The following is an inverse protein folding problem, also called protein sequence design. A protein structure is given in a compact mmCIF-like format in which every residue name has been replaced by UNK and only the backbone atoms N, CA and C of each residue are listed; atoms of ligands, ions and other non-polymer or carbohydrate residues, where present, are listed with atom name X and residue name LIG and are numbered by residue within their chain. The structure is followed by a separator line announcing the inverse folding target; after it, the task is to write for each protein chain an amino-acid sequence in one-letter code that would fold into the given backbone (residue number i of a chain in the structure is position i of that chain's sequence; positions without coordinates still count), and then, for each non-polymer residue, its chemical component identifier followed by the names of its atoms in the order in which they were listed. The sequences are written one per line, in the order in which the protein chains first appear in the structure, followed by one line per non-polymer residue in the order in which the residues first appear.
data_IF_865896054456
#
_entry.id   IF_865896054456
#
_cell.length_a   1.000
_cell.length_b   1.000
_cell.length_c   1.000
_cell.angle_alpha   90.00
_cell.angle_beta   90.00
_cell.angle_gamma   90.00
#
_symmetry.space_group_name_H-M   'P 1'
#
loop_
_entity.id
_entity.type
_entity.pdbx_description
1 polymer ?
#
# COMPACT_ATOMS: atom_id res chain seq x y z
N UNK A 1 -81.56 -99.56 -51.29
CA UNK A 1 -80.59 -99.72 -50.50
C UNK A 1 -79.86 -98.38 -50.85
N UNK A 2 -79.21 -97.67 -49.89
CA UNK A 2 -78.63 -97.52 -48.54
C UNK A 2 -77.33 -98.33 -49.04
N UNK A 3 -76.51 -97.87 -48.49
CA UNK A 3 -76.16 -96.72 -47.54
C UNK A 3 -74.46 -97.06 -46.89
N UNK A 4 -73.31 -95.84 -46.84
CA UNK A 4 -71.76 -96.12 -45.97
C UNK A 4 -70.96 -96.27 -47.13
N UNK A 5 -70.02 -95.59 -47.24
CA UNK A 5 -69.42 -95.10 -45.79
C UNK A 5 -67.81 -95.17 -46.09
N UNK A 6 -67.19 -94.31 -45.61
CA UNK A 6 -65.79 -94.49 -44.76
C UNK A 6 -64.48 -93.74 -45.64
N UNK A 7 -64.28 -92.25 -45.83
CA UNK A 7 -63.77 -92.11 -44.38
C UNK A 7 -62.02 -91.92 -43.99
N UNK A 8 -61.44 -90.27 -44.35
CA UNK A 8 -60.63 -90.34 -44.64
C UNK A 8 -60.13 -88.79 -43.89
N UNK A 9 -60.04 -88.75 -42.23
CA UNK A 9 -58.92 -87.50 -41.34
C UNK A 9 -59.43 -85.86 -42.04
N UNK A 10 -59.99 -85.32 -41.41
CA UNK A 10 -60.01 -83.81 -41.14
C UNK A 10 -58.84 -83.14 -40.67
N UNK A 11 -57.46 -82.58 -40.96
CA UNK A 11 -56.25 -82.22 -39.79
C UNK A 11 -56.86 -80.96 -39.39
N UNK A 12 -56.96 -80.49 -38.31
CA UNK A 12 -57.75 -79.77 -37.25
C UNK A 12 -56.58 -78.01 -38.32
N UNK A 13 -57.83 -77.42 -37.49
CA UNK A 13 -56.70 -75.31 -38.01
C UNK A 13 -55.45 -75.67 -37.47
N UNK A 14 -54.21 -75.05 -38.13
CA UNK A 14 -53.13 -74.68 -37.74
C UNK A 14 -53.40 -73.86 -36.42
N UNK A 15 -52.16 -74.42 -35.52
CA UNK A 15 -51.71 -73.74 -34.07
C UNK A 15 -51.22 -72.25 -34.76
N UNK A 16 -51.42 -70.86 -34.32
CA UNK A 16 -50.98 -69.93 -34.88
C UNK A 16 -50.22 -69.62 -33.29
N UNK A 17 -48.75 -69.55 -32.79
CA UNK A 17 -47.99 -69.81 -32.49
C UNK A 17 -46.12 -69.22 -32.46
N UNK A 18 -46.23 -67.77 -32.54
CA UNK A 18 -45.32 -66.92 -33.16
C UNK A 18 -44.24 -67.22 -32.27
N UNK A 19 -44.38 -67.29 -30.55
CA UNK A 19 -42.93 -67.50 -29.87
C UNK A 19 -42.96 -68.57 -29.53
N UNK A 20 -43.46 -69.63 -30.21
CA UNK A 20 -42.83 -71.14 -30.22
C UNK A 20 -42.81 -71.81 -28.58
N UNK A 21 -44.12 -71.30 -27.88
CA UNK A 21 -44.14 -72.05 -26.92
C UNK A 21 -44.84 -72.96 -26.56
N UNK A 22 -45.52 -73.63 -27.66
CA UNK A 22 -46.42 -74.74 -27.78
C UNK A 22 -48.06 -74.43 -27.26
N UNK A 23 -48.54 -73.16 -27.19
CA UNK A 23 -49.77 -72.76 -26.66
C UNK A 23 -50.35 -72.12 -28.02
N UNK A 24 -50.98 -71.55 -28.84
CA UNK A 24 -51.86 -70.73 -29.18
C UNK A 24 -51.70 -69.29 -29.33
N UNK A 25 -51.67 -68.59 -29.82
CA UNK A 25 -51.34 -66.94 -29.72
C UNK A 25 -52.48 -66.67 -29.15
N UNK A 26 -53.47 -67.03 -29.47
CA UNK A 26 -54.91 -65.99 -29.45
C UNK A 26 -55.21 -66.94 -27.90
N UNK A 27 -54.95 -68.06 -27.32
CA UNK A 27 -55.09 -68.80 -25.99
C UNK A 27 -54.21 -67.90 -25.20
N UNK A 28 -53.07 -67.52 -25.49
CA UNK A 28 -52.20 -66.85 -24.51
C UNK A 28 -53.35 -65.65 -23.97
N UNK A 29 -53.28 -64.83 -25.17
CA UNK A 29 -53.94 -63.97 -24.86
C UNK A 29 -55.23 -64.01 -24.18
N UNK A 30 -56.48 -64.77 -23.93
CA UNK A 30 -57.39 -65.31 -23.85
C UNK A 30 -57.38 -65.70 -22.64
N UNK A 31 -56.10 -66.21 -22.36
CA UNK A 31 -56.02 -66.45 -20.89
C UNK A 31 -55.18 -65.16 -19.61
N UNK A 32 -54.90 -64.09 -20.24
CA UNK A 32 -53.93 -63.02 -19.61
C UNK A 32 -52.85 -63.80 -19.47
N UNK A 33 -52.03 -64.67 -20.56
CA UNK A 33 -50.75 -65.36 -20.07
C UNK A 33 -49.68 -64.13 -21.13
N UNK A 34 -50.20 -63.46 -21.85
CA UNK A 34 -49.37 -62.76 -23.09
C UNK A 34 -50.36 -61.30 -23.02
N UNK A 35 -49.53 -60.34 -23.50
CA UNK A 35 -50.34 -58.91 -23.95
C UNK A 35 -50.65 -59.01 -25.21
N UNK A 36 -52.04 -57.96 -25.27
CA UNK A 36 -52.47 -58.23 -26.72
C UNK A 36 -53.21 -56.66 -26.65
N UNK A 37 -52.84 -55.62 -27.25
CA UNK A 37 -53.13 -53.97 -26.67
C UNK A 37 -54.24 -53.86 -28.03
N UNK A 38 -54.03 -54.28 -29.17
CA UNK A 38 -54.72 -53.95 -30.18
C UNK A 38 -55.96 -54.77 -30.41
N UNK A 39 -55.86 -56.01 -29.73
CA UNK A 39 -56.63 -57.07 -29.56
C UNK A 39 -56.68 -57.58 -30.81
N UNK A 40 -56.31 -57.75 -32.02
CA UNK A 40 -55.85 -58.81 -32.72
C UNK A 40 -55.81 -60.16 -32.45
N UNK A 41 -55.60 -60.94 -31.65
CA UNK A 41 -55.47 -62.16 -30.99
C UNK A 41 -54.32 -62.52 -30.92
N UNK A 42 -52.82 -61.84 -31.81
CA UNK A 42 -51.33 -61.95 -31.35
C UNK A 42 -51.19 -61.88 -30.12
N UNK A 43 -50.15 -62.22 -29.37
CA UNK A 43 -48.91 -61.25 -28.74
C UNK A 43 -48.58 -60.21 -29.28
N UNK A 44 -48.40 -59.20 -28.41
CA UNK A 44 -47.53 -58.08 -28.36
C UNK A 44 -46.20 -58.31 -29.26
N UNK A 45 -45.38 -59.07 -28.37
CA UNK A 45 -44.16 -59.64 -28.47
C UNK A 45 -44.31 -59.87 -29.85
N UNK A 46 -44.49 -60.67 -30.22
CA UNK A 46 -45.11 -61.74 -32.08
C UNK A 46 -45.74 -60.16 -32.83
N UNK A 47 -46.11 -59.42 -32.52
CA UNK A 47 -46.51 -57.88 -33.30
C UNK A 47 -45.48 -57.12 -33.47
N UNK A 48 -44.68 -57.14 -32.62
CA UNK A 48 -43.44 -56.51 -32.86
C UNK A 48 -42.42 -57.32 -33.13
N UNK A 49 -41.86 -58.14 -32.63
CA UNK A 49 -41.11 -59.38 -34.00
C UNK A 49 -41.03 -59.54 -35.61
N UNK A 50 -42.71 -59.48 -35.49
CA UNK A 50 -42.98 -59.97 -36.92
C UNK A 50 -43.17 -58.19 -38.04
N UNK A 51 -42.89 -57.00 -37.14
CA UNK A 51 -42.90 -55.80 -37.54
C UNK A 51 -44.29 -55.01 -37.81
N UNK A 52 -44.97 -55.60 -37.69
CA UNK A 52 -46.79 -55.23 -37.81
C UNK A 52 -46.73 -54.21 -37.06
N UNK A 53 -46.10 -54.02 -35.40
CA UNK A 53 -45.97 -52.83 -34.48
C UNK A 53 -44.65 -52.25 -34.68
N UNK A 54 -44.22 -51.11 -34.27
CA UNK A 54 -42.94 -50.72 -33.80
C UNK A 54 -42.98 -50.77 -32.15
N UNK A 55 -41.55 -51.17 -32.05
CA UNK A 55 -41.60 -50.95 -30.32
C UNK A 55 -40.08 -49.96 -30.57
N UNK A 56 -40.01 -48.74 -30.41
CA UNK A 56 -38.86 -48.15 -30.69
C UNK A 56 -38.03 -47.77 -29.41
N UNK A 57 -38.99 -47.80 -28.41
CA UNK A 57 -38.29 -48.04 -27.22
C UNK A 57 -37.42 -49.29 -26.35
N UNK A 58 -38.17 -50.33 -26.71
CA UNK A 58 -37.27 -51.33 -26.56
C UNK A 58 -37.93 -52.38 -25.70
N UNK A 59 -39.21 -52.17 -24.93
CA UNK A 59 -39.87 -52.46 -23.87
C UNK A 59 -40.38 -53.86 -23.58
N UNK A 60 -40.75 -53.93 -24.86
CA UNK A 60 -41.58 -54.78 -25.08
C UNK A 60 -43.03 -54.78 -25.15
N UNK A 61 -43.79 -53.56 -25.12
CA UNK A 61 -45.05 -53.04 -25.17
C UNK A 61 -44.93 -52.06 -26.40
N UNK A 62 -46.13 -52.51 -27.74
CA UNK A 62 -46.14 -51.62 -28.98
C UNK A 62 -46.32 -50.45 -28.69
N UNK A 63 -45.50 -49.22 -29.24
CA UNK A 63 -45.65 -47.98 -29.61
C UNK A 63 -47.05 -47.41 -28.93
N UNK A 64 -47.92 -47.66 -30.01
CA UNK A 64 -49.50 -47.51 -29.77
C UNK A 64 -50.00 -47.69 -28.44
N UNK A 65 -49.64 -48.72 -28.02
CA UNK A 65 -49.77 -49.04 -26.54
C UNK A 65 -49.00 -48.60 -25.50
N UNK A 66 -47.83 -47.84 -25.68
CA UNK A 66 -47.42 -47.04 -24.69
C UNK A 66 -48.37 -45.67 -24.98
N UNK A 67 -48.45 -44.86 -25.71
CA UNK A 67 -49.35 -43.89 -25.91
C UNK A 67 -50.51 -43.72 -25.03
N UNK A 68 -51.81 -45.28 -25.32
CA UNK A 68 -52.43 -45.09 -24.96
C UNK A 68 -52.66 -45.80 -23.56
N UNK A 69 -51.90 -46.08 -23.14
CA UNK A 69 -51.53 -46.45 -21.26
C UNK A 69 -51.36 -45.32 -20.32
N UNK A 70 -50.79 -43.92 -21.07
CA UNK A 70 -50.39 -43.35 -20.23
C UNK A 70 -50.36 -41.57 -20.57
N UNK A 71 -51.34 -40.96 -20.20
CA UNK A 71 -51.46 -39.59 -20.36
C UNK A 71 -50.28 -38.63 -20.43
N UNK A 72 -49.77 -38.14 -21.31
CA UNK A 72 -48.38 -37.22 -21.69
C UNK A 72 -47.45 -37.96 -21.84
N UNK A 73 -47.33 -38.58 -22.81
CA UNK A 73 -46.35 -39.65 -23.40
C UNK A 73 -46.29 -39.21 -25.13
N UNK A 74 -47.08 -38.99 -25.28
CA UNK A 74 -47.58 -38.48 -26.63
C UNK A 74 -48.03 -37.45 -27.07
N UNK A 75 -47.11 -36.11 -26.97
CA UNK A 75 -48.33 -34.32 -26.94
C UNK A 75 -48.39 -34.51 -27.74
N UNK A 76 -47.37 -34.57 -29.02
CA UNK A 76 -47.80 -33.94 -30.21
C UNK A 76 -48.71 -34.91 -31.37
N UNK A 77 -48.74 -35.68 -30.20
CA UNK A 77 -50.40 -36.53 -30.39
C UNK A 77 -50.08 -37.06 -32.50
N UNK A 78 -48.50 -37.52 -32.50
CA UNK A 78 -48.51 -38.32 -33.41
C UNK A 78 -48.61 -40.05 -33.97
N UNK A 79 -48.47 -40.93 -32.61
CA UNK A 79 -48.49 -42.45 -32.60
C UNK A 79 -47.72 -42.88 -31.83
N UNK A 80 -46.28 -42.22 -31.53
CA UNK A 80 -45.05 -42.72 -31.37
C UNK A 80 -44.98 -41.63 -30.00
N UNK A 81 -44.22 -42.56 -29.11
CA UNK A 81 -43.95 -42.04 -27.54
C UNK A 81 -42.65 -41.09 -27.41
N UNK A 82 -42.75 -40.30 -27.23
CA UNK A 82 -42.05 -38.75 -26.84
C UNK A 82 -40.34 -38.94 -26.52
N UNK A 83 -40.42 -40.51 -26.04
CA UNK A 83 -38.91 -41.04 -25.57
C UNK A 83 -37.94 -41.17 -26.50
N UNK A 84 -38.95 -42.02 -28.17
CA UNK A 84 -38.89 -42.39 -29.37
C UNK A 84 -38.65 -40.94 -30.45
N UNK A 85 -39.85 -39.99 -30.44
CA UNK A 85 -39.33 -39.09 -30.51
C UNK A 85 -38.13 -38.14 -30.62
N UNK A 86 -37.37 -37.96 -29.37
CA UNK A 86 -36.26 -37.70 -29.23
C UNK A 86 -35.34 -38.37 -29.64
N UNK A 87 -35.02 -39.76 -29.30
CA UNK A 87 -34.28 -40.42 -29.59
C UNK A 87 -34.25 -40.70 -30.89
N UNK A 88 -35.10 -40.59 -32.12
CA UNK A 88 -35.34 -40.57 -33.31
C UNK A 88 -35.25 -39.42 -33.80
N UNK A 89 -34.70 -38.29 -32.99
CA UNK A 89 -34.49 -36.78 -33.52
C UNK A 89 -35.69 -35.94 -34.49
N UNK A 90 -37.07 -36.70 -34.51
CA UNK A 90 -38.07 -36.01 -34.69
C UNK A 90 -38.89 -35.16 -34.06
N UNK A 91 -38.48 -34.73 -32.75
CA UNK A 91 -38.48 -33.77 -31.64
C UNK A 91 -37.17 -33.75 -30.74
N UNK A 92 -37.10 -32.85 -30.20
CA UNK A 92 -35.95 -31.90 -29.64
C UNK A 92 -35.95 -31.68 -27.76
N UNK A 93 -35.32 -32.04 -27.44
CA UNK A 93 -35.50 -32.40 -25.74
C UNK A 93 -34.06 -31.20 -25.54
N UNK A 94 -33.56 -30.06 -25.45
CA UNK A 94 -32.64 -29.48 -25.34
C UNK A 94 -31.80 -29.73 -24.21
N UNK A 95 -32.59 -29.93 -22.90
CA UNK A 95 -33.14 -29.49 -21.50
C UNK A 95 -32.98 -30.86 -20.92
N UNK A 96 -32.80 -32.24 -21.69
CA UNK A 96 -32.44 -33.22 -21.47
C UNK A 96 -33.48 -33.55 -20.19
N UNK A 97 -34.68 -33.17 -20.32
CA UNK A 97 -35.83 -33.43 -18.79
C UNK A 97 -36.80 -34.99 -19.44
N UNK A 98 -36.62 -34.96 -20.97
CA UNK A 98 -37.02 -36.60 -21.02
C UNK A 98 -38.49 -36.05 -21.74
N UNK A 99 -39.14 -34.73 -22.07
CA UNK A 99 -40.07 -34.26 -22.36
C UNK A 99 -39.87 -33.33 -23.88
N UNK A 100 -40.14 -33.65 -24.96
CA UNK A 100 -39.92 -32.70 -25.88
C UNK A 100 -40.49 -31.49 -25.78
N UNK A 101 -39.80 -30.15 -26.44
CA UNK A 101 -39.42 -29.05 -26.16
C UNK A 101 -40.89 -28.27 -26.35
N UNK A 102 -41.45 -29.01 -27.46
CA UNK A 102 -42.70 -28.90 -28.09
C UNK A 102 -43.84 -29.11 -27.06
N UNK A 103 -43.26 -29.75 -26.18
CA UNK A 103 -44.62 -30.40 -25.35
C UNK A 103 -44.48 -29.21 -24.01
N UNK A 104 -43.36 -28.82 -23.86
CA UNK A 104 -43.07 -27.70 -22.79
C UNK A 104 -43.19 -26.16 -22.82
N UNK A 105 -44.00 -26.01 -24.46
CA UNK A 105 -43.41 -24.61 -25.01
C UNK A 105 -45.11 -23.67 -23.93
N UNK A 106 -44.05 -22.95 -23.33
CA UNK A 106 -44.21 -21.54 -22.85
C UNK A 106 -44.02 -20.54 -23.24
N UNK A 107 -44.56 -19.54 -23.71
CA UNK A 107 -44.86 -18.56 -24.53
C UNK A 107 -43.91 -17.05 -24.02
N UNK A 108 -44.41 -17.18 -22.68
CA UNK A 108 -43.91 -16.06 -21.65
C UNK A 108 -42.24 -16.66 -21.35
N UNK A 109 -41.62 -17.31 -21.13
CA UNK A 109 -40.83 -17.62 -20.27
C UNK A 109 -39.64 -18.45 -20.57
N UNK A 110 -39.37 -18.93 -22.10
CA UNK A 110 -38.57 -19.63 -22.75
C UNK A 110 -37.79 -19.30 -24.26
N UNK A 111 -38.43 -17.99 -24.92
CA UNK A 111 -38.11 -18.36 -26.37
C UNK A 111 -38.19 -16.27 -26.18
N UNK A 112 -36.92 -15.80 -25.75
CA UNK A 112 -36.49 -14.26 -25.44
C UNK A 112 -36.52 -13.77 -26.94
N UNK A 113 -36.02 -14.34 -27.86
CA UNK A 113 -35.77 -13.67 -28.95
C UNK A 113 -36.77 -14.24 -30.04
N UNK A 114 -37.96 -14.86 -29.83
CA UNK A 114 -39.03 -15.04 -30.15
C UNK A 114 -38.71 -15.48 -31.74
N UNK A 115 -37.89 -16.52 -32.07
CA UNK A 115 -37.13 -17.06 -32.76
C UNK A 115 -37.65 -18.69 -33.10
N UNK A 116 -38.58 -19.04 -32.26
CA UNK A 116 -39.34 -20.37 -32.12
C UNK A 116 -38.83 -21.59 -31.64
N UNK A 117 -37.57 -21.04 -30.92
CA UNK A 117 -36.78 -22.45 -30.16
C UNK A 117 -36.44 -22.05 -28.91
N UNK A 118 -36.66 -22.45 -27.90
CA UNK A 118 -36.05 -22.45 -26.41
C UNK A 118 -34.58 -21.73 -26.34
N UNK A 119 -34.63 -20.77 -25.55
CA UNK A 119 -33.44 -20.12 -25.36
C UNK A 119 -31.66 -21.00 -24.97
N UNK A 120 -32.30 -22.14 -24.18
CA UNK A 120 -31.40 -23.31 -23.38
C UNK A 120 -31.38 -24.17 -24.81
N UNK A 121 -31.83 -23.92 -25.67
CA UNK A 121 -31.49 -24.56 -27.46
C UNK A 121 -31.03 -24.18 -27.89
N UNK A 122 -30.96 -22.95 -28.05
CA UNK A 122 -30.52 -21.52 -28.63
C UNK A 122 -28.86 -21.69 -28.29
N UNK A 123 -28.71 -21.59 -26.98
CA UNK A 123 -27.29 -21.82 -26.25
C UNK A 123 -26.42 -23.24 -26.68
N UNK A 124 -26.95 -24.14 -26.78
CA UNK A 124 -26.72 -25.61 -26.95
C UNK A 124 -26.43 -25.80 -28.68
N UNK A 125 -27.27 -25.01 -29.78
CA UNK A 125 -27.00 -25.11 -31.28
C UNK A 125 -26.26 -24.16 -31.74
N UNK A 126 -25.50 -23.06 -30.50
CA UNK A 126 -24.93 -21.74 -30.79
C UNK A 126 -25.57 -21.26 -31.81
N UNK A 127 -27.38 -21.07 -31.75
CA UNK A 127 -27.91 -20.32 -32.83
C UNK A 127 -28.25 -18.89 -31.93
N UNK A 128 -27.90 -18.58 -30.89
CA UNK A 128 -27.57 -17.20 -30.19
C UNK A 128 -25.77 -17.15 -29.43
N UNK A 129 -25.70 -16.03 -28.88
CA UNK A 129 -24.62 -15.88 -28.07
C UNK A 129 -25.26 -15.68 -26.56
N UNK A 130 -24.30 -16.09 -25.82
CA UNK A 130 -24.24 -15.85 -23.99
C UNK A 130 -22.59 -15.52 -23.74
N UNK A 131 -22.03 -13.77 -23.90
CA UNK A 131 -20.99 -13.41 -23.87
C UNK A 131 -20.35 -13.53 -22.59
N UNK A 132 -21.31 -13.38 -21.79
CA UNK A 132 -20.65 -13.22 -20.43
C UNK A 132 -21.01 -14.28 -19.41
N UNK A 133 -21.60 -15.62 -20.36
CA UNK A 133 -21.80 -16.87 -19.50
C UNK A 133 -22.74 -16.96 -18.40
N UNK A 134 -23.87 -15.96 -18.53
CA UNK A 134 -24.81 -15.68 -17.37
C UNK A 134 -25.91 -16.95 -17.71
N UNK A 135 -26.13 -17.24 -18.78
CA UNK A 135 -26.77 -18.31 -19.03
C UNK A 135 -28.43 -17.72 -19.59
N UNK A 136 -28.35 -16.75 -20.08
CA UNK A 136 -29.14 -16.04 -21.08
C UNK A 136 -28.52 -15.38 -22.19
N UNK A 137 -29.10 -15.76 -22.90
CA UNK A 137 -28.80 -14.86 -24.27
C UNK A 137 -28.73 -13.38 -24.76
N UNK A 138 -27.63 -13.18 -25.23
CA UNK A 138 -27.02 -11.63 -25.01
C UNK A 138 -28.67 -10.98 -26.21
N UNK A 139 -29.20 -11.18 -26.66
CA UNK A 139 -30.11 -10.63 -27.24
C UNK A 139 -31.65 -10.84 -26.39
N UNK A 140 -31.65 -11.56 -24.98
CA UNK A 140 -32.30 -11.40 -24.02
C UNK A 140 -32.05 -10.08 -23.20
N UNK A 141 -30.64 -10.60 -22.43
CA UNK A 141 -30.19 -9.56 -22.32
C UNK A 141 -30.18 -8.13 -22.74
N UNK A 142 -30.36 -7.99 -23.65
CA UNK A 142 -30.49 -6.59 -24.28
C UNK A 142 -31.60 -6.07 -24.34
N UNK A 143 -32.65 -6.95 -24.41
CA UNK A 143 -34.02 -7.01 -24.16
C UNK A 143 -34.70 -6.50 -22.21
N UNK A 144 -33.68 -6.83 -21.41
CA UNK A 144 -33.83 -6.57 -20.02
C UNK A 144 -33.02 -5.29 -19.85
N UNK A 145 -34.18 -4.40 -19.26
CA UNK A 145 -33.15 -2.79 -18.70
C UNK A 145 -31.90 -3.01 -18.00
N UNK A 146 -31.32 -4.02 -17.44
CA UNK A 146 -29.94 -4.24 -16.70
C UNK A 146 -28.65 -4.16 -17.96
N UNK A 147 -29.03 -4.49 -19.38
CA UNK A 147 -28.32 -4.75 -20.10
C UNK A 147 -27.96 -2.73 -20.91
N UNK A 148 -26.31 -2.43 -20.28
CA UNK A 148 -25.69 -1.43 -21.11
C UNK A 148 -25.42 -1.89 -22.45
N UNK A 149 -25.32 -0.99 -23.32
CA UNK A 149 -25.03 -0.89 -25.03
C UNK A 149 -24.71 0.29 -24.93
N UNK A 150 -23.71 1.06 -24.72
CA UNK A 150 -23.80 2.77 -24.92
C UNK A 150 -23.51 3.17 -25.71
N UNK A 151 -23.02 2.64 -26.84
CA UNK A 151 -22.14 2.66 -28.15
C UNK A 151 -23.33 2.60 -29.11
N UNK A 152 -24.82 2.32 -28.72
CA UNK A 152 -25.91 1.89 -29.34
C UNK A 152 -25.71 0.60 -30.84
N UNK A 153 -24.39 -0.29 -30.67
CA UNK A 153 -24.31 -1.01 -31.58
C UNK A 153 -25.24 -2.85 -32.17
N UNK A 154 -26.06 -2.78 -30.79
CA UNK A 154 -26.72 -4.06 -30.29
C UNK A 154 -25.34 -4.93 -29.91
N UNK A 155 -24.64 -4.84 -29.22
CA UNK A 155 -24.01 -6.02 -28.16
C UNK A 155 -23.74 -5.15 -27.33
N UNK A 156 -23.87 -5.97 -25.93
CA UNK A 156 -23.74 -5.57 -24.75
C UNK A 156 -22.01 -4.85 -24.89
N UNK A 157 -21.90 -4.04 -23.43
CA UNK A 157 -20.38 -3.32 -23.77
C UNK A 157 -19.36 -4.45 -22.86
N UNK A 158 -19.86 -5.78 -22.36
CA UNK A 158 -18.90 -6.42 -22.30
C UNK A 158 -18.58 -7.58 -23.07
N UNK A 159 -19.48 -7.62 -23.92
CA UNK A 159 -19.35 -8.48 -25.08
C UNK A 159 -17.98 -7.42 -26.10
N UNK A 160 -18.51 -6.38 -26.58
CA UNK A 160 -17.86 -5.29 -27.25
C UNK A 160 -16.52 -5.76 -26.64
N UNK A 161 -16.00 -5.42 -24.74
CA UNK A 161 -14.83 -5.34 -24.44
C UNK A 161 -14.28 -6.88 -24.58
N UNK A 162 -14.82 -7.99 -24.21
CA UNK A 162 -14.78 -9.68 -24.34
C UNK A 162 -14.22 -9.90 -26.00
N UNK A 163 -14.74 -8.66 -27.03
CA UNK A 163 -14.12 -9.27 -28.45
C UNK A 163 -13.30 -7.98 -28.94
N UNK A 164 -12.52 -7.42 -28.25
CA UNK A 164 -11.99 -6.04 -28.26
C UNK A 164 -12.30 -5.42 -29.70
N UNK A 165 -13.61 -5.07 -29.25
CA UNK A 165 -13.98 -4.29 -30.23
C UNK A 165 -14.39 -2.98 -29.57
N UNK A 166 -14.34 -2.50 -28.18
CA UNK A 166 -13.98 -1.52 -27.06
C UNK A 166 -12.37 -1.48 -26.55
N UNK A 167 -12.29 -0.98 -25.90
CA UNK A 167 -11.19 -0.84 -24.91
C UNK A 167 -11.43 -0.65 -23.79
N UNK A 168 -11.23 -1.26 -22.76
CA UNK A 168 -11.71 -1.17 -21.31
C UNK A 168 -10.09 -1.01 -20.46
N UNK A 169 -9.59 0.24 -20.47
CA UNK A 169 -8.06 0.37 -20.05
C UNK A 169 -7.42 0.21 -18.76
N UNK A 170 -9.08 0.45 -17.55
CA UNK A 170 -9.02 0.47 -15.97
C UNK A 170 -9.53 -0.74 -15.77
N UNK A 171 -10.29 -1.70 -16.48
CA UNK A 171 -10.96 -3.10 -16.30
C UNK A 171 -11.98 -2.59 -15.31
N UNK A 172 -12.85 -1.71 -15.68
CA UNK A 172 -14.00 -1.65 -14.64
C UNK A 172 -15.36 -1.95 -15.07
N UNK A 173 -15.03 -3.12 -16.30
CA UNK A 173 -16.16 -3.62 -17.46
C UNK A 173 -16.98 -2.23 -17.95
N UNK A 174 -16.61 -1.37 -18.13
CA UNK A 174 -17.57 -0.08 -18.47
C UNK A 174 -16.15 0.11 -19.69
N UNK A 175 -16.66 0.42 -21.16
CA UNK A 175 -15.73 0.46 -22.08
C UNK A 175 -15.73 2.21 -22.33
N UNK A 176 -14.39 2.08 -22.72
CA UNK A 176 -13.55 3.75 -22.28
C UNK A 176 -14.80 4.50 -23.40
N UNK A 177 -14.87 4.29 -23.99
CA UNK A 177 -16.06 5.66 -25.04
C UNK A 177 -17.69 5.56 -24.23
N UNK A 178 -17.87 4.50 -23.56
CA UNK A 178 -18.98 4.92 -22.41
C UNK A 178 -18.50 6.39 -21.46
N UNK A 179 -17.40 6.07 -21.27
CA UNK A 179 -16.72 6.93 -20.09
C UNK A 179 -16.54 8.32 -19.94
N UNK A 180 -16.47 8.83 -21.23
CA UNK A 180 -15.93 10.26 -21.98
C UNK A 180 -17.12 10.97 -21.58
N UNK A 181 -18.14 10.70 -20.72
CA UNK A 181 -18.99 12.19 -19.84
C UNK A 181 -18.01 12.93 -18.92
N UNK A 182 -17.55 14.01 -19.28
CA UNK A 182 -16.91 15.24 -18.41
C UNK A 182 -16.72 15.28 -17.14
N UNK A 183 -16.93 14.38 -16.37
CA UNK A 183 -16.26 14.14 -15.07
C UNK A 183 -15.11 12.85 -15.09
N UNK A 184 -14.92 12.08 -16.41
CA UNK A 184 -13.66 11.34 -16.52
C UNK A 184 -12.76 11.34 -17.20
N UNK A 185 -13.15 12.63 -18.47
CA UNK A 185 -12.14 12.54 -19.36
C UNK A 185 -12.07 14.73 -19.38
N UNK A 186 -11.12 14.99 -18.70
CA UNK A 186 -11.03 16.78 -18.28
C UNK A 186 -10.35 17.41 -19.49
N UNK A 187 -9.47 16.42 -20.11
CA UNK A 187 -8.98 17.29 -21.25
C UNK A 187 -9.58 16.78 -22.99
N UNK A 188 -11.02 16.42 -22.19
CA UNK A 188 -12.04 16.32 -23.72
C UNK A 188 -11.27 15.35 -24.84
N UNK A 189 -10.20 14.56 -24.84
CA UNK A 189 -9.53 13.87 -26.10
C UNK A 189 -10.02 12.26 -26.21
N UNK A 190 -11.45 12.64 -25.23
CA UNK A 190 -11.97 11.11 -25.94
C UNK A 190 -11.33 9.39 -25.34
N UNK A 191 -10.76 9.83 -24.43
CA UNK A 191 -10.15 8.83 -24.05
C UNK A 191 -10.28 9.39 -22.17
N UNK A 192 -10.97 8.12 -21.50
CA UNK A 192 -10.60 8.45 -19.97
C UNK A 192 -9.48 8.72 -19.51
N UNK A 193 -9.26 9.49 -18.25
CA UNK A 193 -8.76 10.18 -17.26
C UNK A 193 -7.45 9.17 -16.70
N UNK A 194 -8.27 8.22 -16.52
CA UNK A 194 -6.83 7.27 -15.57
C UNK A 194 -6.29 6.54 -16.96
N UNK A 195 -7.39 5.96 -17.88
CA UNK A 195 -6.31 5.61 -19.59
C UNK A 195 -5.27 6.29 -20.15
N UNK A 196 -5.47 7.51 -19.86
CA UNK A 196 -4.32 8.70 -20.70
C UNK A 196 -2.97 8.30 -19.38
N UNK A 197 -3.45 8.21 -17.97
CA UNK A 197 -2.31 7.90 -17.26
C UNK A 197 -1.81 6.85 -17.01
N UNK A 198 -2.36 5.55 -17.70
CA UNK A 198 -1.76 4.42 -17.83
C UNK A 198 -0.85 4.36 -18.77
N UNK A 199 -1.38 4.85 -20.22
CA UNK A 199 -0.84 5.01 -20.79
C UNK A 199 0.21 6.53 -21.33
N UNK A 200 0.64 7.11 -20.35
CA UNK A 200 1.43 8.12 -20.65
C UNK A 200 0.62 9.46 -21.34
N UNK A 201 -0.26 9.20 -21.83
CA UNK A 201 -0.35 10.43 -22.50
C UNK A 201 -0.69 11.54 -21.62
N UNK A 202 -0.98 11.50 -20.48
CA UNK A 202 -1.59 12.29 -19.07
C UNK A 202 -0.03 11.86 -18.11
N UNK A 203 0.51 12.96 -16.81
CA UNK A 203 0.82 12.97 -15.86
C UNK A 203 0.32 12.83 -15.27
N UNK A 204 0.21 11.94 -13.88
CA UNK A 204 -0.18 12.40 -12.88
C UNK A 204 1.18 11.73 -11.35
N UNK A 205 1.88 13.13 -10.89
CA UNK A 205 2.79 13.45 -10.10
C UNK A 205 2.62 12.21 -8.85
N UNK A 206 1.31 12.60 -8.65
CA UNK A 206 0.92 12.69 -7.17
C UNK A 206 0.14 11.40 -6.88
N UNK A 207 -0.13 10.25 -7.64
CA UNK A 207 -0.63 9.55 -7.41
C UNK A 207 -2.08 9.48 -7.39
N UNK A 208 -3.06 10.48 -7.45
CA UNK A 208 -4.44 10.62 -7.20
C UNK A 208 -5.04 9.96 -8.37
N UNK A 209 -4.91 9.84 -9.08
CA UNK A 209 -5.74 9.57 -10.59
C UNK A 209 -6.63 10.00 -10.99
N UNK A 210 -6.00 11.91 -10.88
CA UNK A 210 -6.58 13.26 -11.85
C UNK A 210 -5.47 13.63 -12.30
N UNK A 211 -5.87 13.46 -13.81
CA UNK A 211 -4.09 13.90 -14.65
C UNK A 211 -3.76 15.17 -14.15
N UNK A 212 -2.66 15.81 -13.96
CA UNK A 212 -2.23 16.89 -13.70
C UNK A 212 -2.54 18.33 -14.20
N UNK A 213 -2.98 18.08 -16.08
CA UNK A 213 -3.84 18.68 -16.41
C UNK A 213 -4.81 19.33 -15.94
N UNK A 214 -5.46 18.47 -15.38
CA UNK A 214 -7.24 18.24 -14.92
C UNK A 214 -7.28 18.96 -13.72
N UNK A 215 -6.77 19.00 -12.97
CA UNK A 215 -6.00 19.45 -11.35
C UNK A 215 -6.09 20.92 -11.83
N UNK A 216 -5.27 21.53 -12.26
CA UNK A 216 -4.81 22.70 -12.86
C UNK A 216 -6.12 23.72 -13.24
N UNK A 217 -7.41 24.49 -11.98
CA UNK A 217 -8.31 25.18 -12.67
C UNK A 217 -9.63 24.61 -11.54
N UNK A 218 -9.41 23.74 -10.96
CA UNK A 218 -10.13 23.29 -9.39
C UNK A 218 -9.61 24.06 -8.14
N UNK A 219 -10.92 23.88 -7.43
CA UNK A 219 -10.39 24.29 -6.19
C UNK A 219 -9.70 23.65 -5.16
N UNK A 220 -8.78 22.23 -6.26
CA UNK A 220 -7.91 21.82 -5.28
C UNK A 220 -6.56 21.72 -5.26
N UNK A 221 -5.93 22.22 -6.53
CA UNK A 221 -4.43 22.26 -6.64
C UNK A 221 -4.04 23.59 -7.20
N UNK A 222 -3.37 23.79 -6.42
CA UNK A 222 -2.61 25.07 -6.94
C UNK A 222 -1.59 24.91 -8.00
N UNK A 223 -1.20 26.12 -8.51
CA UNK A 223 0.32 26.15 -9.71
C UNK A 223 0.35 27.78 -9.54
N UNK A 224 1.25 27.83 -8.61
CA UNK A 224 1.65 29.18 -7.79
C UNK A 224 2.46 29.63 -9.03
N UNK A 225 3.40 29.02 -9.78
CA UNK A 225 4.37 29.36 -10.90
C UNK A 225 3.99 29.67 -12.13
N UNK A 226 2.70 29.43 -12.58
CA UNK A 226 2.20 29.31 -13.85
C UNK A 226 2.88 28.29 -15.05
N UNK A 227 3.56 27.28 -14.32
CA UNK A 227 3.93 26.42 -15.24
C UNK A 227 3.21 25.31 -16.06
N UNK A 228 2.02 24.96 -15.71
CA UNK A 228 1.43 24.13 -16.00
C UNK A 228 1.30 22.73 -15.39
N UNK A 229 1.99 22.52 -14.09
CA UNK A 229 1.90 21.14 -13.19
C UNK A 229 1.85 21.87 -11.89
N UNK A 230 0.75 21.13 -10.95
CA UNK A 230 0.35 20.95 -9.71
C UNK A 230 1.54 21.43 -8.82
N UNK A 231 1.38 22.53 -7.75
CA UNK A 231 2.41 22.32 -6.66
C UNK A 231 2.87 21.22 -5.81
N UNK A 232 2.34 20.44 -5.49
CA UNK A 232 2.51 19.68 -5.15
C UNK A 232 3.20 18.40 -6.17
N UNK A 233 3.04 18.30 -7.20
CA UNK A 233 4.00 17.49 -8.17
C UNK A 233 5.57 18.68 -8.32
N UNK A 234 5.55 19.77 -8.37
CA UNK A 234 6.66 20.49 -8.40
C UNK A 234 7.86 20.45 -7.21
N UNK A 235 6.50 20.25 -6.02
CA UNK A 235 7.48 20.34 -4.53
C UNK A 235 8.30 18.84 -4.95
N UNK A 236 7.86 17.64 -5.45
CA UNK A 236 8.85 16.52 -5.43
C UNK A 236 10.16 16.82 -6.26
N UNK A 237 9.71 17.98 -7.03
CA UNK A 237 11.37 17.56 -8.11
C UNK A 237 11.90 18.40 -7.48
N UNK A 238 13.18 17.69 -7.66
CA UNK A 238 14.65 17.91 -6.92
C UNK A 238 14.90 19.30 -7.38
N UNK A 239 14.85 19.56 -8.28
CA UNK A 239 15.43 21.22 -8.95
C UNK A 239 14.73 22.58 -8.27
N UNK A 240 12.86 22.35 -8.11
CA UNK A 240 12.83 23.49 -7.77
C UNK A 240 12.76 23.10 -6.13
N UNK A 241 12.42 22.11 -5.45
CA UNK A 241 12.73 21.85 -4.00
C UNK A 241 11.49 22.08 -3.53
N UNK A 242 11.30 20.88 -2.00
CA UNK A 242 9.97 21.82 -1.35
C UNK A 242 11.12 21.00 0.42
N UNK A 243 11.84 22.19 0.68
CA UNK A 243 12.73 21.36 1.88
C UNK A 243 11.45 21.20 2.90
N UNK A 244 10.35 22.20 3.01
CA UNK A 244 9.96 22.39 4.71
C UNK A 244 8.64 21.03 4.20
N UNK A 245 8.69 20.19 3.33
CA UNK A 245 7.74 19.45 3.15
C UNK A 245 6.12 19.60 3.14
N UNK A 246 5.57 20.65 2.52
CA UNK A 246 5.02 21.04 2.52
C UNK A 246 3.26 20.82 1.57
N UNK A 247 3.83 20.75 0.52
CA UNK A 247 3.59 20.47 -0.67
C UNK A 247 3.18 21.27 -1.56
N UNK A 248 4.13 22.41 -1.68
CA UNK A 248 4.05 24.00 -1.88
C UNK A 248 5.58 23.98 -2.70
N UNK A 249 6.20 24.22 -3.26
CA UNK A 249 7.74 24.71 -4.29
C UNK A 249 7.98 25.60 -3.66
N UNK A 250 9.43 25.64 -3.11
CA UNK A 250 10.24 26.62 -2.66
C UNK A 250 9.75 27.95 -2.94
N UNK A 251 9.91 28.28 -4.67
CA UNK A 251 9.86 29.60 -5.01
C UNK A 251 8.28 30.01 -4.93
N UNK A 252 7.55 28.97 -5.19
CA UNK A 252 6.51 29.42 -3.96
C UNK A 252 6.12 30.07 -2.93
N UNK A 253 6.38 29.29 -2.01
CA UNK A 253 6.29 29.63 -0.44
C UNK A 253 7.11 31.46 -0.59
N UNK A 254 8.11 31.78 -0.93
CA UNK A 254 8.54 32.83 -1.36
C UNK A 254 7.82 33.81 -1.79
N UNK A 255 6.75 33.49 -2.79
CA UNK A 255 6.21 34.19 -3.62
C UNK A 255 4.55 34.99 -2.78
N UNK A 256 4.32 34.20 -2.01
CA UNK A 256 3.22 34.69 -1.21
C UNK A 256 3.49 35.09 -0.27
N UNK A 257 4.36 35.51 0.33
CA UNK A 257 4.91 35.86 2.07
C UNK A 257 4.03 35.22 3.17
N UNK A 258 3.71 33.62 2.77
CA UNK A 258 3.63 32.86 3.99
C UNK A 258 4.42 32.54 4.53
N UNK A 259 6.01 32.40 4.09
CA UNK A 259 7.24 31.43 4.59
C UNK A 259 8.24 32.95 4.49
N UNK A 260 8.98 32.91 5.68
CA UNK A 260 9.63 33.62 5.85
C UNK A 260 11.27 33.80 5.16
N UNK A 261 11.61 34.55 4.46
CA UNK A 261 13.23 34.60 3.99
C UNK A 261 13.39 36.09 5.08
N UNK A 262 14.34 35.74 6.16
CA UNK A 262 14.57 36.68 7.31
C UNK A 262 15.87 37.35 6.32
N UNK A 263 16.35 36.95 5.78
CA UNK A 263 18.27 36.99 5.77
C UNK A 263 18.29 37.52 3.97
N UNK A 264 16.90 37.51 3.64
CA UNK A 264 16.77 38.04 2.09
C UNK A 264 17.74 37.82 0.96
N UNK A 265 18.09 36.02 1.15
CA UNK A 265 19.10 35.37 0.47
C UNK A 265 18.65 34.60 -0.66
N UNK A 266 17.01 34.82 -0.75
CA UNK A 266 16.51 34.20 -1.60
C UNK A 266 15.67 32.64 -1.28
N UNK A 267 15.99 32.28 -0.43
CA UNK A 267 15.99 30.88 0.38
C UNK A 267 14.79 31.22 1.57
N UNK A 268 14.14 30.24 1.28
CA UNK A 268 13.06 30.26 2.68
C UNK A 268 13.83 29.55 4.34
N UNK A 269 13.74 30.41 5.10
CA UNK A 269 14.50 30.23 6.73
C UNK A 269 14.32 28.68 6.65
N UNK A 270 13.37 27.79 6.44
CA UNK A 270 13.34 26.50 6.92
C UNK A 270 14.48 25.52 5.87
N UNK A 271 14.49 26.39 4.83
CA UNK A 271 15.33 25.59 4.21
C UNK A 271 16.86 25.75 4.56
N UNK A 272 17.03 27.13 4.52
CA UNK A 272 18.99 28.10 5.15
C UNK A 272 18.88 26.37 6.47
N UNK A 273 17.64 26.52 6.97
CA UNK A 273 18.58 25.63 8.28
C UNK A 273 18.49 24.34 7.63
N UNK A 274 18.27 23.66 6.97
CA UNK A 274 17.97 21.85 6.70
C UNK A 274 19.24 22.07 5.67
N UNK A 275 20.03 22.72 5.00
CA UNK A 275 21.20 22.63 4.44
C UNK A 275 22.25 22.83 4.83
N UNK A 276 22.07 23.25 6.54
CA UNK A 276 23.26 23.79 7.52
C UNK A 276 24.18 24.38 6.91
N UNK A 277 23.82 25.54 6.13
CA UNK A 277 25.14 26.50 6.05
C UNK A 277 24.33 27.75 7.02
N UNK A 278 23.42 27.77 7.63
CA UNK A 278 22.62 28.33 8.90
C UNK A 278 22.26 27.52 10.08
N UNK A 279 22.64 27.95 11.46
CA UNK A 279 22.19 26.86 12.31
C UNK A 279 21.29 27.70 12.70
N UNK A 280 20.23 27.01 13.46
CA UNK A 280 19.15 26.97 14.56
C UNK A 280 19.20 26.51 15.51
N UNK A 281 20.17 26.87 16.47
CA UNK A 281 20.65 26.29 17.81
C UNK A 281 19.03 26.37 18.28
N UNK A 282 18.44 27.49 18.64
CA UNK A 282 16.60 27.17 19.21
C UNK A 282 15.35 25.91 18.45
N UNK A 283 15.84 25.73 17.67
CA UNK A 283 15.06 24.28 16.37
C UNK A 283 13.64 24.59 16.44
N UNK A 284 13.65 26.16 16.34
CA UNK A 284 12.36 26.99 16.19
C UNK A 284 12.07 26.86 14.35
N UNK A 285 13.37 26.59 13.39
CA UNK A 285 13.12 26.59 12.42
C UNK A 285 13.37 27.93 11.28
N UNK A 286 14.15 28.57 12.01
CA UNK A 286 14.32 29.75 11.95
C UNK A 286 16.38 30.21 11.89
N UNK A 287 16.72 30.38 10.95
CA UNK A 287 18.54 30.48 11.08
C UNK A 287 18.25 31.49 12.24
N UNK A 288 19.67 31.37 13.00
CA UNK A 288 20.36 32.24 14.01
C UNK A 288 20.00 33.84 13.94
N UNK A 289 20.74 33.78 12.67
CA UNK A 289 21.13 35.57 12.51
C UNK A 289 19.47 36.23 11.92
N UNK A 290 18.53 35.71 12.28
CA UNK A 290 17.02 35.87 11.88
C UNK A 290 16.49 36.06 13.15
N UNK A 291 17.04 35.46 14.25
CA UNK A 291 16.68 35.24 15.67
C UNK A 291 17.38 36.38 16.52
N UNK A 292 18.58 36.30 16.18
CA UNK A 292 18.85 38.06 16.27
C UNK A 292 18.56 39.32 15.88
N UNK A 293 18.43 39.24 14.43
CA UNK A 293 17.77 40.70 13.83
C UNK A 293 16.40 41.23 14.61
N UNK A 294 15.21 40.10 15.18
CA UNK A 294 14.38 39.81 15.94
C UNK A 294 14.18 40.56 17.34
N UNK A 295 15.50 40.66 17.77
CA UNK A 295 15.89 41.14 19.25
C UNK A 295 15.74 40.06 20.39
N UNK A 296 15.60 39.12 19.93
CA UNK A 296 15.02 37.67 20.69
C UNK A 296 15.78 37.59 21.30
N UNK A 297 17.24 37.42 20.70
CA UNK A 297 18.70 36.44 21.02
C UNK A 297 19.72 37.48 21.09
N UNK A 298 20.84 37.29 21.44
CA UNK A 298 21.92 38.38 21.71
C UNK A 298 23.04 37.65 21.06
N UNK A 299 23.49 38.28 19.70
CA UNK A 299 25.33 38.01 19.13
C UNK A 299 25.71 39.17 19.46
N UNK A 300 26.99 39.11 20.74
CA UNK A 300 27.46 40.18 20.76
C UNK A 300 28.63 40.28 20.13
N UNK A 301 29.34 39.35 19.32
CA UNK A 301 30.73 38.96 18.89
C UNK A 301 30.51 39.20 17.30
N UNK A 302 29.21 39.26 16.83
CA UNK A 302 28.60 39.62 15.62
C UNK A 302 29.46 38.83 14.53
N UNK A 303 29.05 37.29 15.05
CA UNK A 303 29.62 36.45 14.60
C UNK A 303 27.99 35.64 13.97
N UNK A 304 27.14 35.79 14.02
CA UNK A 304 25.51 35.34 13.37
C UNK A 304 25.57 33.76 14.26
N UNK A 305 25.89 33.50 15.52
CA UNK A 305 25.40 32.47 16.46
C UNK A 305 24.96 33.29 17.62
N UNK A 306 23.94 32.64 18.39
CA UNK A 306 23.34 32.94 19.50
C UNK A 306 24.62 32.63 20.36
N UNK A 307 24.80 33.84 21.45
CA UNK A 307 26.12 33.67 22.16
C UNK A 307 25.67 32.42 23.04
N UNK A 308 24.46 32.31 23.54
CA UNK A 308 24.19 31.40 24.77
C UNK A 308 24.37 29.98 24.30
N UNK A 309 24.05 29.59 22.67
CA UNK A 309 24.72 28.32 21.70
C UNK A 309 26.18 28.64 21.95
N UNK A 310 26.75 29.38 21.89
CA UNK A 310 28.13 29.14 21.68
C UNK A 310 28.52 28.65 23.28
N UNK A 311 28.35 29.41 24.32
CA UNK A 311 28.48 28.36 25.21
C UNK A 311 27.98 27.46 25.66
N UNK A 312 26.52 26.64 25.26
CA UNK A 312 26.44 25.58 25.42
C UNK A 312 26.90 24.46 24.59
N UNK A 313 27.55 25.18 23.82
CA UNK A 313 28.24 24.36 22.73
C UNK A 313 29.66 24.37 22.93
N UNK A 314 30.38 24.63 23.75
CA UNK A 314 31.91 25.20 23.70
C UNK A 314 32.67 25.33 23.04
N UNK A 315 31.66 26.56 22.83
CA UNK A 315 32.66 27.60 21.16
C UNK A 315 33.05 28.31 22.02
N UNK A 316 32.35 29.22 22.72
CA UNK A 316 32.45 30.24 23.76
C UNK A 316 32.89 29.97 24.48
N UNK A 317 33.79 30.98 25.76
CA UNK A 317 33.62 30.91 27.06
C UNK A 317 32.53 31.62 27.80
N UNK A 318 32.25 31.22 28.73
CA UNK A 318 31.65 31.92 29.89
C UNK A 318 32.04 31.52 31.40
N UNK A 319 33.32 32.17 31.61
CA UNK A 319 34.12 31.70 33.07
C UNK A 319 33.16 31.98 34.21
N UNK A 320 32.41 33.25 34.23
CA UNK A 320 31.77 33.62 35.27
C UNK A 320 30.24 33.09 35.37
N UNK A 321 29.74 32.10 34.47
CA UNK A 321 27.95 31.79 34.40
C UNK A 321 27.12 32.80 34.34
N UNK A 322 27.53 33.61 33.33
CA UNK A 322 26.13 34.94 33.32
C UNK A 322 25.44 34.82 32.47
N UNK A 323 25.90 33.96 31.37
CA UNK A 323 25.51 34.22 30.19
C UNK A 323 25.76 35.34 29.14
N UNK A 324 27.31 35.87 29.41
CA UNK A 324 27.10 36.62 28.56
C UNK A 324 29.04 35.72 27.94
N UNK A 325 29.19 35.86 26.98
CA UNK A 325 30.68 35.33 26.31
C UNK A 325 31.38 36.11 26.99
N UNK A 326 32.55 36.22 27.59
CA UNK A 326 33.95 36.73 27.51
C UNK A 326 34.54 37.55 26.84
N UNK A 327 34.29 37.12 25.61
CA UNK A 327 35.42 37.90 24.45
C UNK A 327 33.61 39.29 24.30
N UNK A 328 32.95 39.47 24.59
CA UNK A 328 31.75 40.48 24.72
C UNK A 328 31.97 41.72 26.12
N UNK A 329 32.57 40.66 27.18
CA UNK A 329 32.70 41.46 28.16
C UNK A 329 33.73 41.69 28.58
N UNK A 330 34.67 41.87 28.22
CA UNK A 330 36.57 42.20 28.22
C UNK A 330 36.36 43.72 27.72
N UNK A 331 35.85 44.11 26.85
CA UNK A 331 35.84 45.56 26.21
C UNK A 331 34.90 46.20 27.40
N UNK A 332 34.01 45.81 28.04
CA UNK A 332 33.12 46.72 28.42
C UNK A 332 33.64 47.25 30.23
N UNK A 333 34.82 46.56 30.49
CA UNK A 333 34.92 46.67 32.26
C UNK A 333 36.08 46.25 31.69
N UNK A 334 37.25 46.87 32.15
CA UNK A 334 38.87 46.65 32.52
C UNK A 334 39.38 46.14 33.59
N UNK A 335 38.54 46.05 34.68
CA UNK A 335 38.07 45.70 35.88
C UNK A 335 38.13 44.46 35.89
N UNK A 336 37.61 43.75 34.89
CA UNK A 336 37.07 42.24 34.98
C UNK A 336 38.51 41.65 34.25
N UNK A 337 39.63 42.15 33.83
CA UNK A 337 41.11 41.82 33.07
C UNK A 337 41.94 42.12 34.02
N UNK A 338 42.76 41.98 35.48
CA UNK A 338 42.99 42.76 35.91
C UNK A 338 44.09 43.05 35.67
N UNK A 339 45.10 42.27 35.12
CA UNK A 339 46.49 41.78 34.66
C UNK A 339 46.65 42.24 32.87
N UNK A 340 45.83 42.58 32.53
CA UNK A 340 45.15 42.73 30.99
C UNK A 340 46.15 41.47 30.28
N UNK A 341 46.49 40.28 30.23
CA UNK A 341 46.22 39.56 29.47
C UNK A 341 44.96 38.45 28.27
N UNK A 342 44.42 39.70 28.48
CA UNK A 342 42.71 39.07 27.62
C UNK A 342 41.79 37.60 27.52
N UNK A 343 41.84 37.45 29.32
CA UNK A 343 41.42 36.98 29.54
C UNK A 343 40.59 37.07 30.64
N UNK A 344 39.65 36.90 30.91
CA UNK A 344 38.83 37.60 32.45
C UNK A 344 39.06 36.97 33.87
N UNK A 345 38.95 37.80 34.56
CA UNK A 345 39.72 37.07 36.29
C UNK A 345 38.87 36.03 36.04
N UNK A 346 37.79 35.59 36.26
CA UNK A 346 36.76 34.64 36.70
C UNK A 346 37.64 33.34 35.94
N UNK A 347 38.03 33.36 34.48
CA UNK A 347 38.69 32.22 33.89
C UNK A 347 40.41 31.82 34.55
N UNK A 348 40.66 32.35 35.22
CA UNK A 348 42.19 32.57 35.98
C UNK A 348 41.72 32.04 37.24
N UNK A 349 43.14 30.88 37.03
CA UNK A 349 43.29 30.65 38.92
C UNK A 349 43.35 31.38 39.94
N UNK A 350 42.43 31.16 41.27
CA UNK A 350 42.27 31.80 42.02
C UNK A 350 42.33 30.46 43.36
N UNK A 351 43.80 30.30 43.23
CA UNK A 351 43.70 29.20 44.77
C UNK A 351 43.31 29.23 46.17
N UNK A 352 43.09 30.62 46.34
CA UNK A 352 42.92 31.40 47.73
C UNK A 352 41.37 30.91 47.85
N UNK A 353 40.56 31.04 46.63
CA UNK A 353 39.25 31.40 46.51
C UNK A 353 39.00 32.96 47.13
N UNK A 354 39.55 34.12 46.72
CA UNK A 354 39.47 34.76 47.09
C UNK A 354 38.82 36.25 46.38
N UNK A 355 38.54 35.67 45.29
CA UNK A 355 37.75 36.40 44.04
C UNK A 355 38.65 36.92 43.61
N UNK A 356 39.85 37.00 43.53
CA UNK A 356 40.72 37.51 42.75
C UNK A 356 41.63 36.32 41.88
N UNK A 357 42.30 36.23 41.02
CA UNK A 357 43.29 35.44 40.22
C UNK A 357 44.85 35.93 40.86
N UNK A 358 45.56 34.35 41.35
CA UNK A 358 46.88 34.92 41.33
C UNK A 358 47.64 35.50 41.02
N UNK A 359 48.06 36.06 39.65
CA UNK A 359 48.65 36.93 39.13
C UNK A 359 48.31 37.96 39.94
N UNK A 360 47.01 38.37 39.66
CA UNK A 360 46.24 39.81 40.29
C UNK A 360 46.52 39.89 42.17
N UNK A 361 46.55 38.91 42.80
CA UNK A 361 46.71 38.65 43.99
C UNK A 361 48.23 39.38 44.06
N UNK A 362 49.28 38.65 43.47
CA UNK A 362 50.82 38.98 43.34
C UNK A 362 50.54 40.48 42.62
N UNK A 363 50.02 41.41 42.13
CA UNK A 363 50.30 42.18 41.01
C UNK A 363 49.89 43.54 42.16
N UNK A 364 48.35 43.58 42.99
CA UNK A 364 47.78 44.16 43.90
C UNK A 364 48.80 43.88 45.27
N UNK A 365 49.57 43.22 45.41
CA UNK A 365 50.15 42.61 46.86
C UNK A 365 49.43 42.41 48.29
N UNK A 366 48.26 41.54 47.39
CA UNK A 366 47.41 40.91 48.46
C UNK A 366 48.05 39.32 48.52
N UNK A 367 48.59 38.92 48.00
CA UNK A 367 49.48 37.73 48.01
C UNK A 367 51.17 38.24 47.80
N UNK A 368 51.88 37.42 48.63
CA UNK A 368 52.98 37.34 48.42
C UNK A 368 53.60 36.33 47.77
N UNK A 369 54.46 36.58 46.65
CA UNK A 369 55.43 35.94 45.62
C UNK A 369 56.75 36.06 46.77
N UNK A 370 57.44 35.17 46.91
CA UNK A 370 59.06 35.46 47.82
C UNK A 370 60.35 35.50 46.61
N UNK A 371 59.73 33.84 45.47
CA UNK A 371 60.57 33.35 44.61
C UNK A 371 60.40 33.75 43.10
N UNK A 372 59.26 34.89 42.75
CA UNK A 372 59.50 35.29 41.79
C UNK A 372 58.58 34.33 40.66
N UNK A 373 58.04 33.37 41.17
CA UNK A 373 58.25 32.29 40.14
C UNK A 373 56.16 32.54 39.06
N UNK A 374 55.55 33.34 39.84
CA UNK A 374 54.10 33.93 39.41
C UNK A 374 53.00 32.86 40.40
N UNK A 375 53.63 32.27 41.69
CA UNK A 375 52.50 31.55 41.92
C UNK A 375 52.73 31.91 43.35
N UNK A 376 51.56 32.54 43.97
CA UNK A 376 51.50 32.71 45.48
C UNK A 376 51.98 31.92 46.49
N UNK A 377 53.10 32.57 47.10
CA UNK A 377 53.22 31.74 48.18
C UNK A 377 52.73 30.72 49.11
N UNK A 378 51.30 31.23 49.09
CA UNK A 378 50.50 30.43 50.14
C UNK A 378 49.82 29.15 49.42
N UNK A 379 49.86 29.55 48.05
CA UNK A 379 49.23 28.74 47.24
C UNK A 379 50.57 27.93 46.33
N UNK A 380 52.28 27.87 46.41
CA UNK A 380 52.81 27.03 46.70
C UNK A 380 52.64 25.84 48.03
N UNK A 381 53.13 24.80 47.56
CA UNK A 381 52.91 23.76 48.42
C UNK A 381 54.45 23.88 49.43
N UNK A 382 54.37 23.48 50.64
CA UNK A 382 55.82 24.61 51.50
C UNK A 382 56.89 23.75 51.17
N UNK A 383 57.65 23.85 50.33
CA UNK A 383 59.13 23.14 49.52
C UNK A 383 59.97 24.45 50.61
N UNK A 384 60.05 24.45 52.02
CA UNK A 384 60.64 24.71 53.08
C UNK A 384 60.93 24.71 53.77
N UNK A 385 61.41 22.90 53.87
CA UNK A 385 61.64 22.29 54.87
C UNK A 385 61.47 20.40 54.88
N UNK A 386 62.69 19.90 54.83
CA UNK A 386 62.73 18.44 54.80
C UNK A 386 61.27 17.50 55.31
N UNK A 387 60.34 17.00 54.34
CA UNK A 387 59.59 16.49 54.93
C UNK A 387 59.62 15.64 55.57
N UNK A 388 59.20 15.26 57.13
CA UNK A 388 59.63 14.31 58.10
C UNK A 388 58.44 12.81 57.83
N UNK A 389 58.47 12.07 58.38
CA UNK A 389 56.92 10.82 58.19
C UNK A 389 56.51 11.16 59.15
N UNK A 390 56.41 12.30 59.87
CA UNK A 390 54.84 12.83 60.65
C UNK A 390 54.45 13.90 60.23
N UNK A 391 55.13 14.46 59.12
CA UNK A 391 53.54 15.38 58.31
C UNK A 391 53.20 14.74 57.16
N UNK A 392 53.40 13.21 56.80
CA UNK A 392 53.04 12.76 56.11
C UNK A 392 51.76 12.38 55.49
N UNK A 393 50.40 12.89 56.32
CA UNK A 393 49.13 13.40 56.28
C UNK A 393 48.89 14.79 55.24
N UNK A 394 49.33 15.85 56.00
CA UNK A 394 49.81 16.75 55.35
C UNK A 394 50.22 16.96 53.85
N UNK A 395 51.56 16.48 53.54
CA UNK A 395 52.20 16.31 52.15
C UNK A 395 51.13 15.68 51.18
N UNK A 396 50.36 14.58 51.64
CA UNK A 396 49.37 14.05 51.06
C UNK A 396 48.46 14.96 50.36
N UNK A 397 47.90 15.53 51.59
CA UNK A 397 46.66 16.45 51.47
C UNK A 397 47.07 17.81 49.88
N UNK A 398 48.16 18.04 50.10
CA UNK A 398 48.60 19.38 49.52
C UNK A 398 49.07 18.86 48.25
N UNK A 399 49.82 17.27 48.01
CA UNK A 399 49.92 16.60 46.87
C UNK A 399 48.39 16.71 45.80
N UNK A 400 47.11 16.60 46.33
CA UNK A 400 45.87 16.54 46.20
C UNK A 400 45.33 17.94 45.78
N UNK A 401 45.98 19.00 45.23
CA UNK A 401 45.16 20.11 45.07
C UNK A 401 43.51 20.41 44.84
N UNK A 402 43.16 21.43 45.28
CA UNK A 402 41.69 21.16 45.50
C UNK A 402 41.08 21.75 44.13
N UNK A 403 39.53 21.25 43.88
CA UNK A 403 39.31 21.02 42.48
C UNK A 403 38.36 22.28 42.19
N UNK A 404 38.66 22.41 40.71
CA UNK A 404 37.41 23.22 40.34
C UNK A 404 36.00 22.99 40.03
N UNK A 405 35.32 23.66 40.06
CA UNK A 405 33.65 23.70 39.98
C UNK A 405 33.51 22.79 38.71
N UNK A 406 32.90 22.09 37.94
CA UNK A 406 32.51 22.01 36.45
C UNK A 406 32.84 20.62 35.71
N UNK A 407 34.31 19.99 36.12
CA UNK A 407 34.25 19.05 35.22
C UNK A 407 34.19 17.78 35.90
N UNK A 408 33.10 16.75 34.83
CA UNK A 408 33.56 15.40 34.99
C UNK A 408 34.53 14.87 34.70
N UNK A 409 35.19 13.77 35.61
CA UNK A 409 35.86 12.78 35.56
C UNK A 409 37.03 13.13 34.43
N UNK A 410 38.32 13.37 34.93
CA UNK A 410 39.39 13.13 34.59
C UNK A 410 40.23 13.31 33.18
N UNK A 411 41.26 14.01 33.05
CA UNK A 411 42.29 13.61 32.20
C UNK A 411 43.30 14.76 32.55
N UNK A 412 44.42 14.50 32.76
CA UNK A 412 46.14 15.04 32.68
C UNK A 412 46.84 15.92 34.07
N UNK A 413 47.17 15.30 34.73
CA UNK A 413 48.23 15.77 36.15
C UNK A 413 48.92 17.07 35.38
N UNK A 414 48.52 17.39 36.78
CA UNK A 414 49.90 18.78 37.08
C UNK A 414 51.62 17.71 37.29
N UNK A 415 52.30 18.85 37.24
CA UNK A 415 53.71 19.24 37.34
C UNK A 415 54.57 17.72 38.43
N UNK A 416 54.06 16.69 38.65
CA UNK A 416 54.42 16.15 39.64
C UNK A 416 53.76 14.31 39.58
N UNK A 417 52.89 14.04 38.43
CA UNK A 417 52.87 12.58 37.88
C UNK A 417 53.96 12.35 36.99
N UNK A 418 55.06 11.54 37.75
CA UNK A 418 56.29 11.03 37.56
C UNK A 418 56.20 9.85 36.76
N UNK A 419 55.30 8.80 37.03
CA UNK A 419 54.78 7.84 35.84
C UNK A 419 54.00 7.85 34.72
N UNK A 420 53.09 9.17 34.73
CA UNK A 420 52.17 9.71 34.22
C UNK A 420 50.92 8.54 33.68
N UNK A 421 50.63 8.60 34.64
CA UNK A 421 49.13 7.27 35.21
C UNK A 421 48.13 8.11 35.71
N UNK A 422 48.36 8.95 35.63
CA UNK A 422 46.92 10.31 36.62
C UNK A 422 46.73 9.83 37.33
N UNK A 423 46.96 9.60 38.33
CA UNK A 423 46.87 9.41 39.75
C UNK A 423 48.47 10.26 40.53
N UNK A 424 48.01 10.67 41.49
CA UNK A 424 49.53 10.98 42.39
C UNK A 424 49.64 10.40 43.58
N UNK A 425 50.61 9.37 43.90
CA UNK A 425 50.52 8.11 44.84
C UNK A 425 52.31 8.08 45.36
N UNK A 426 52.21 6.94 45.85
CA UNK A 426 53.51 6.71 46.59
C UNK A 426 54.84 6.60 45.80
N UNK A 427 53.98 5.80 44.44
CA UNK A 427 55.01 5.45 43.18
C UNK A 427 55.70 6.61 42.88
N UNK A 428 55.07 8.03 42.33
CA UNK A 428 55.38 9.32 42.05
C UNK A 428 56.68 9.68 43.04
N UNK A 429 56.32 9.59 44.42
CA UNK A 429 57.37 9.81 45.16
C UNK A 429 58.49 9.20 45.55
N UNK A 430 58.35 7.68 45.10
CA UNK A 430 59.56 6.56 44.68
C UNK A 430 60.45 7.37 43.74
N UNK A 431 59.83 7.32 42.81
CA UNK A 431 60.17 7.87 41.59
C UNK A 431 60.60 9.84 41.30
N UNK A 432 60.32 10.41 42.35
CA UNK A 432 61.32 11.55 42.57
C UNK A 432 61.97 11.64 43.81
N UNK A 433 61.89 10.57 44.98
CA UNK A 433 63.01 10.50 45.68
C UNK A 433 64.36 9.59 45.26
N UNK A 434 64.37 8.82 44.28
CA UNK A 434 65.20 8.57 42.99
C UNK A 434 66.43 9.51 42.22
N UNK A 435 65.11 10.22 42.07
CA UNK A 435 65.81 11.77 41.38
C UNK A 435 66.54 12.49 41.84
N UNK A 436 66.24 12.57 43.18
CA UNK A 436 66.93 13.53 44.26
C UNK A 436 67.98 13.10 44.90
N UNK A 437 68.59 11.46 45.31
CA UNK A 437 69.08 10.85 45.90
C UNK A 437 69.91 9.99 44.95
N UNK A 438 70.75 9.82 43.80
CA UNK A 438 71.23 8.86 42.91
C UNK A 438 72.21 8.54 44.26
N UNK A 439 72.48 7.03 44.33
CA UNK A 439 72.80 6.26 44.67
C UNK A 439 74.18 5.60 43.99
#
# INVERSE_FOLDING_TARGET
GGGGGGGGTVEPPGITDCNNNEVDDAIEVEIGSASDCNGNGIPDECDIESGDDDDCNENGVPDRCDVAQTIGIDCNVNGVPDVCDISGGTSTDCNENGAPDECEYNPETGDCNGNGVFDECDLVFGTSTDCNDNGYLDECDLFSEIAFDCNENGTLDECDIAAGSSNDCNNDSRPDECESFGESDCNFNGIPDDCDIVSGTSEDCNDNTVPDECELGGEVSFDCNDNGIPDDCDAVNPEIGDCNTNGVPDDCDLQFEIFTDCNENGIIDSCDVESGEFPDCNNNGKPDICDIDGDTYTDCNDNGYIDRCEIEEGLALDCDGNNIIDECELPLDSAMDCNLNGRIDACEFDCNDSGMPDDCDILFEDSIDKNGNGVPDECECPIEGNASPGTLPEFVECLSGPRLPGQGTLEGCGCYDFDFDQDIDLIDYGLYSRALFPQ
#
